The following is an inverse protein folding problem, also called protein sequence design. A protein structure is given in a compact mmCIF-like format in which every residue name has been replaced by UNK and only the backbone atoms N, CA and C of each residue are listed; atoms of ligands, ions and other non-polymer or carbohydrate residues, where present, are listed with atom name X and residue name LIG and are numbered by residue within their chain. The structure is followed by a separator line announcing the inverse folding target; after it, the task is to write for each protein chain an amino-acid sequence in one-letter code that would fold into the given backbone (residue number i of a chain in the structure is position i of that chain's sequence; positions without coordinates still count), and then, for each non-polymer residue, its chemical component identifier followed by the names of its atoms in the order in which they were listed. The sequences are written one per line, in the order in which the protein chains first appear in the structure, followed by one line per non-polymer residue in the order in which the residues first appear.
data_IF_000343217615
#
_entry.id   IF_000343217615
#
_cell.length_a   1.000
_cell.length_b   1.000
_cell.length_c   1.000
_cell.angle_alpha   90.00
_cell.angle_beta   90.00
_cell.angle_gamma   90.00
#
_symmetry.space_group_name_H-M   'P 1'
#
loop_
_entity.id
_entity.type
_entity.pdbx_description
1 polymer ?
#
# COMPACT_ATOMS: atom_id res chain seq x y z
N UNK A 1 10.63 31.90 9.29
CA UNK A 1 8.95 31.97 8.64
C UNK A 1 8.07 32.30 9.74
N UNK A 2 7.45 33.21 9.30
CA UNK A 2 6.24 34.38 10.50
C UNK A 2 5.41 33.51 9.96
N UNK A 3 4.36 33.77 11.21
CA UNK A 3 3.11 32.80 11.36
C UNK A 3 1.80 33.47 9.96
N UNK A 4 2.12 34.58 9.63
CA UNK A 4 1.32 35.37 8.06
C UNK A 4 1.24 34.23 7.35
N UNK A 5 2.42 33.75 6.34
CA UNK A 5 2.37 33.57 5.39
C UNK A 5 1.86 31.70 5.11
N UNK A 6 1.35 30.93 6.02
CA UNK A 6 1.00 30.05 5.92
C UNK A 6 -0.58 30.40 5.67
N UNK A 7 -1.47 31.19 6.36
CA UNK A 7 -2.84 31.82 6.25
C UNK A 7 -3.75 32.32 5.28
N UNK A 8 -2.43 32.84 4.22
CA UNK A 8 -2.83 33.54 2.81
C UNK A 8 -2.67 32.57 1.74
N UNK A 9 -2.72 31.02 1.87
CA UNK A 9 -2.69 29.81 0.94
C UNK A 9 -3.42 29.23 1.45
N UNK A 10 -3.75 28.83 2.56
CA UNK A 10 -4.93 27.86 3.51
C UNK A 10 -5.69 28.22 4.40
N UNK A 11 -6.88 28.24 4.53
CA UNK A 11 -7.93 28.61 5.43
C UNK A 11 -7.61 27.73 6.31
N UNK A 12 -7.27 26.51 6.49
CA UNK A 12 -6.78 25.70 8.01
C UNK A 12 -5.94 25.02 8.02
N UNK A 13 -5.45 24.08 8.92
CA UNK A 13 -4.90 23.28 9.01
C UNK A 13 -5.25 21.53 8.57
N UNK A 14 -6.83 22.09 8.61
CA UNK A 14 -7.13 20.82 7.49
C UNK A 14 -6.64 21.19 6.10
N UNK A 15 -7.01 22.14 5.43
CA UNK A 15 -6.51 22.38 3.78
C UNK A 15 -4.77 21.95 3.36
N UNK A 16 -4.27 22.54 4.54
CA UNK A 16 -2.90 22.13 4.68
C UNK A 16 -2.19 20.51 4.29
N UNK A 17 -3.13 20.32 5.25
CA UNK A 17 -3.06 18.58 5.06
C UNK A 17 -3.40 17.67 4.03
N UNK A 18 -4.88 18.38 3.53
CA UNK A 18 -5.75 17.56 2.63
C UNK A 18 -4.93 17.91 0.91
N UNK A 19 -4.19 19.55 1.04
CA UNK A 19 -2.67 19.58 -0.14
C UNK A 19 -1.86 18.77 -0.10
N UNK A 20 -1.64 18.38 1.34
CA UNK A 20 -0.50 17.72 1.46
C UNK A 20 0.19 15.88 1.05
N UNK A 21 -1.60 15.80 1.57
CA UNK A 21 -1.82 14.04 1.23
C UNK A 21 -2.33 14.39 -0.53
N UNK A 22 -2.72 14.87 -1.37
CA UNK A 22 -3.39 15.74 -2.47
C UNK A 22 -2.16 15.43 -3.40
N UNK A 23 -0.55 15.77 -2.87
CA UNK A 23 0.53 15.29 -3.88
C UNK A 23 1.18 14.71 -3.16
N UNK A 24 1.27 13.85 -2.61
CA UNK A 24 1.65 12.96 -1.62
C UNK A 24 1.59 11.51 -2.98
N UNK A 25 2.64 10.95 -3.09
CA UNK A 25 2.03 10.07 -3.59
C UNK A 25 2.36 8.17 -2.76
N UNK A 26 1.15 7.71 -2.48
CA UNK A 26 1.34 6.73 -1.84
C UNK A 26 2.45 5.71 -1.76
N UNK A 27 2.87 5.04 -1.33
CA UNK A 27 3.39 3.73 -1.45
C UNK A 27 2.86 2.55 -2.44
N UNK A 28 1.73 2.17 -2.26
CA UNK A 28 1.15 1.22 -3.13
C UNK A 28 0.98 1.78 -4.77
N UNK A 29 0.71 3.56 -5.09
CA UNK A 29 0.55 3.87 -6.38
C UNK A 29 2.63 4.27 -7.12
N UNK A 30 3.25 4.30 -5.53
CA UNK A 30 4.65 4.29 -6.28
C UNK A 30 4.97 2.64 -6.73
N UNK A 31 4.44 1.49 -5.27
CA UNK A 31 5.40 0.51 -5.93
C UNK A 31 4.89 -0.34 -7.33
N UNK A 32 3.44 0.51 -7.63
CA UNK A 32 2.40 0.16 -9.12
C UNK A 32 3.41 0.64 -10.03
N UNK A 33 3.83 1.79 -10.12
CA UNK A 33 5.06 2.52 -11.14
C UNK A 33 6.15 1.82 -11.45
N UNK A 34 6.78 1.20 -10.06
CA UNK A 34 8.22 0.14 -10.88
C UNK A 34 7.48 -0.95 -10.99
N UNK A 35 6.98 -1.50 -10.68
CA UNK A 35 6.43 -2.83 -10.89
C UNK A 35 6.25 -2.96 -12.24
N UNK A 36 5.35 -1.66 -13.43
CA UNK A 36 4.57 -2.04 -14.45
C UNK A 36 5.95 -1.99 -15.46
N UNK A 37 7.22 -1.35 -14.79
CA UNK A 37 8.33 -1.58 -16.11
C UNK A 37 8.95 -2.37 -16.12
N UNK A 38 8.74 -3.72 -15.03
CA UNK A 38 9.12 -5.16 -15.30
C UNK A 38 8.58 -6.18 -15.61
N UNK A 39 8.30 -6.01 -16.99
CA UNK A 39 7.53 -7.53 -17.23
C UNK A 39 8.11 -8.83 -17.19
N UNK A 40 7.68 -9.53 -15.88
CA UNK A 40 7.63 -10.53 -15.53
C UNK A 40 7.19 -11.65 -15.85
N UNK A 41 7.39 -12.86 -16.44
CA UNK A 41 6.58 -13.96 -17.32
C UNK A 41 5.68 -14.69 -16.20
N UNK A 42 5.96 -14.44 -14.76
CA UNK A 42 5.13 -15.30 -14.03
C UNK A 42 3.99 -14.08 -13.20
N UNK A 43 2.75 -14.02 -13.55
CA UNK A 43 1.71 -13.28 -12.59
C UNK A 43 2.05 -12.84 -11.17
N UNK A 44 2.54 -13.93 -10.17
CA UNK A 44 2.22 -14.03 -9.31
C UNK A 44 4.12 -13.59 -8.94
N UNK A 45 4.68 -13.58 -9.44
CA UNK A 45 6.33 -13.18 -9.23
C UNK A 45 5.88 -11.70 -9.23
N UNK A 46 5.51 -11.45 -10.54
CA UNK A 46 5.08 -10.13 -10.37
C UNK A 46 4.40 -9.41 -9.34
N UNK A 47 3.15 -9.95 -8.84
CA UNK A 47 3.22 -9.80 -8.13
C UNK A 47 3.42 -9.49 -6.49
N UNK A 48 4.41 -10.71 -6.37
CA UNK A 48 5.14 -10.40 -5.10
C UNK A 48 6.40 -9.68 -5.15
N UNK A 49 6.61 -9.12 -6.35
CA UNK A 49 7.91 -7.85 -6.35
C UNK A 49 6.94 -6.70 -5.93
N UNK A 50 5.82 -6.31 -6.80
CA UNK A 50 5.19 -5.48 -6.26
C UNK A 50 4.57 -5.25 -4.62
N UNK A 51 4.40 -6.41 -4.12
CA UNK A 51 4.13 -6.33 -2.74
C UNK A 51 5.74 -5.76 -1.95
N UNK A 52 6.57 -6.66 -2.25
CA UNK A 52 7.35 -6.22 -2.01
C UNK A 52 8.42 -4.74 -2.17
N UNK A 53 8.10 -4.06 -3.06
CA UNK A 53 8.48 -2.58 -3.30
C UNK A 53 7.84 -1.60 -2.88
N UNK A 54 6.44 -2.17 -2.66
CA UNK A 54 5.78 -1.17 -0.76
C UNK A 54 6.50 -1.47 -0.11
N UNK A 55 7.12 -2.53 0.47
CA UNK A 55 7.67 -2.85 1.75
C UNK A 55 9.10 -2.14 1.88
N UNK A 56 9.57 -2.26 0.87
CA UNK A 56 10.94 -1.72 0.63
C UNK A 56 11.09 0.33 0.47
N UNK A 57 9.86 0.82 -0.01
CA UNK A 57 9.65 1.90 0.02
C UNK A 57 9.08 2.45 1.23
N UNK A 58 8.46 1.68 2.18
CA UNK A 58 7.94 2.29 3.28
C UNK A 58 9.35 1.84 4.14
N UNK A 59 10.21 1.24 4.42
CA UNK A 59 11.55 1.12 4.87
C UNK A 59 12.36 1.92 4.57
N UNK A 60 13.09 2.36 3.67
CA UNK A 60 13.96 2.94 2.81
C UNK A 60 13.46 4.63 2.13
N UNK A 61 12.51 4.62 2.43
CA UNK A 61 12.18 6.31 1.96
C UNK A 61 11.50 6.97 3.38
N UNK A 62 12.12 7.59 3.98
CA UNK A 62 11.50 8.39 4.94
C UNK A 62 10.07 9.34 4.57
N UNK A 63 10.13 9.77 3.70
CA UNK A 63 9.08 10.91 2.94
C UNK A 63 7.90 9.60 3.00
N UNK A 64 8.06 8.89 1.91
CA UNK A 64 7.24 7.87 1.94
C UNK A 64 6.62 7.61 3.05
N UNK A 65 7.45 6.78 3.90
CA UNK A 65 6.92 6.67 5.54
C UNK A 65 6.44 7.56 6.44
N UNK A 66 6.52 8.86 6.24
CA UNK A 66 6.00 9.68 7.16
C UNK A 66 4.65 10.13 6.31
N UNK A 67 4.37 10.48 4.80
CA UNK A 67 3.54 10.63 4.43
C UNK A 67 2.11 9.62 4.93
N UNK A 68 2.81 8.19 4.82
CA UNK A 68 1.70 6.68 5.29
C UNK A 68 1.71 6.84 6.61
N UNK A 69 2.34 7.30 7.75
CA UNK A 69 2.22 7.24 9.33
C UNK A 69 1.42 8.36 9.49
N UNK A 70 1.24 9.62 8.71
CA UNK A 70 0.74 10.97 8.77
C UNK A 70 -0.83 9.95 8.53
N UNK A 71 -0.82 10.00 7.30
CA UNK A 71 -2.40 9.15 6.58
C UNK A 71 -2.87 7.58 8.24
N UNK A 72 -2.33 6.77 8.28
CA UNK A 72 -2.68 6.06 9.07
C UNK A 72 -2.38 6.37 10.44
N UNK A 73 -1.72 6.59 11.03
CA UNK A 73 -1.55 6.65 12.88
C UNK A 73 -1.92 8.16 12.89
N UNK A 74 -2.18 9.52 12.36
CA UNK A 74 -2.35 10.41 13.12
C UNK A 74 -3.44 11.61 12.56
N UNK A 75 -3.72 10.88 11.93
CA UNK A 75 -5.24 11.49 11.01
C UNK A 75 -6.50 11.18 11.76
N UNK A 76 -7.16 12.11 12.63
CA UNK A 76 -8.56 11.90 13.21
C UNK A 76 -9.47 12.30 11.93
N UNK A 77 -10.02 11.45 11.19
CA UNK A 77 -10.73 11.68 10.43
C UNK A 77 -11.69 12.55 10.53
N UNK A 78 -11.97 13.98 10.68
CA UNK A 78 -13.19 14.98 10.82
C UNK A 78 -13.79 15.55 9.09
N UNK A 79 -14.91 16.34 9.05
CA UNK A 79 -15.05 16.48 8.37
C UNK A 79 -14.49 17.51 7.04
N UNK A 80 -13.62 18.51 8.20
CA UNK A 80 -12.38 19.09 7.60
C UNK A 80 -11.49 18.09 6.45
N UNK A 81 -11.43 17.22 7.00
CA UNK A 81 -10.10 16.60 5.90
C UNK A 81 -10.86 15.74 5.20
N UNK A 82 -12.03 15.52 4.88
CA UNK A 82 -12.90 14.39 3.59
C UNK A 82 -11.87 13.93 2.75
N UNK A 83 -11.40 15.18 1.66
CA UNK A 83 -10.52 15.46 0.40
C UNK A 83 -9.25 13.57 0.27
N UNK A 84 -8.76 14.34 1.71
CA UNK A 84 -7.59 13.29 2.01
C UNK A 84 -7.61 11.90 2.23
N UNK A 85 -9.28 11.54 2.97
CA UNK A 85 -10.14 10.30 3.29
C UNK A 85 -10.42 9.59 2.12
N UNK A 86 -10.57 10.56 1.31
CA UNK A 86 -11.04 10.34 -0.54
C UNK A 86 -10.35 9.68 -0.94
N UNK A 87 -8.91 10.25 -1.07
CA UNK A 87 -7.79 10.21 -1.53
C UNK A 87 -7.19 8.66 -1.65
N UNK A 88 -7.29 8.43 -0.08
CA UNK A 88 -6.37 7.34 0.58
C UNK A 88 -7.68 6.20 0.41
N UNK A 89 -8.65 6.18 0.22
CA UNK A 89 -9.69 5.45 -0.19
C UNK A 89 -9.61 4.99 -1.33
N UNK A 90 -9.48 5.91 -2.27
CA UNK A 90 -9.53 5.63 -3.68
C UNK A 90 -7.81 4.70 -3.90
N UNK A 91 -6.72 5.34 -3.72
CA UNK A 91 -5.81 4.44 -3.55
C UNK A 91 -5.75 3.22 -2.67
N UNK A 92 -6.13 3.06 -1.91
CA UNK A 92 -6.27 1.65 -1.78
C UNK A 92 -7.32 0.51 -2.27
N UNK A 93 -8.58 1.23 -2.95
CA UNK A 93 -9.35 0.64 -4.02
C UNK A 93 -8.70 0.21 -4.85
N UNK A 94 -8.09 1.04 -5.83
CA UNK A 94 -7.42 0.75 -7.36
C UNK A 94 -6.34 -0.03 -7.13
N UNK A 95 -5.61 0.01 -5.87
CA UNK A 95 -4.33 -1.05 -5.59
C UNK A 95 -5.17 -2.89 -5.46
N UNK A 96 -6.38 -3.04 -4.25
CA UNK A 96 -7.11 -4.09 -4.19
C UNK A 96 -7.40 -4.98 -5.02
N UNK A 97 -8.28 -3.52 -5.96
CA UNK A 97 -8.78 -3.48 -7.67
C UNK A 97 -7.58 -4.55 -8.50
N UNK A 98 -6.62 -3.97 -8.63
CA UNK A 98 -5.26 -4.79 -9.35
C UNK A 98 -4.79 -6.22 -8.41
N UNK A 99 -4.92 -6.19 -7.74
CA UNK A 99 -4.33 -7.78 -6.67
C UNK A 99 -5.19 -8.43 -7.12
N UNK A 100 -6.67 -8.32 -6.84
CA UNK A 100 -7.39 -9.06 -7.43
C UNK A 100 -7.85 -9.61 -8.88
N UNK A 101 -7.56 -8.41 -9.81
CA UNK A 101 -6.99 -8.70 -11.38
C UNK A 101 -6.27 -9.68 -11.49
N UNK A 102 -4.98 -9.62 -10.82
CA UNK A 102 -3.84 -10.47 -10.86
C UNK A 102 -4.23 -11.81 -10.39
N UNK A 103 -4.62 -11.58 -9.33
CA UNK A 103 -4.99 -13.55 -8.84
C UNK A 103 -6.14 -13.95 -9.59
N UNK A 104 -7.36 -13.62 -10.50
CA UNK A 104 -8.16 -13.72 -11.22
C UNK A 104 -7.31 -14.32 -12.61
N UNK A 105 -6.48 -13.24 -13.01
CA UNK A 105 -5.13 -14.33 -14.37
C UNK A 105 -5.00 -15.46 -14.05
N UNK A 106 -4.38 -15.47 -12.62
CA UNK A 106 -3.33 -16.59 -12.30
C UNK A 106 -3.98 -17.19 -12.06
N UNK A 107 -5.49 -17.53 -11.44
CA UNK A 107 -6.93 -18.91 -11.41
C UNK A 107 -6.86 -18.86 -13.30
N UNK A 108 -7.46 -18.29 -14.21
CA UNK A 108 -7.78 -18.49 -15.36
C UNK A 108 -6.42 -19.25 -16.43
N UNK A 109 -4.52 -18.35 -15.86
CA UNK A 109 -4.20 -19.24 -16.65
C UNK A 109 -3.36 -20.98 -15.67
N UNK A 110 -4.01 -20.99 -14.96
CA UNK A 110 -4.00 -22.23 -14.42
C UNK A 110 -2.39 -22.21 -13.38
N UNK A 111 -2.13 -20.97 -12.89
CA UNK A 111 -0.62 -20.58 -12.16
C UNK A 111 -1.48 -20.99 -10.73
N UNK A 112 -2.55 -20.49 -10.49
CA UNK A 112 -3.39 -21.12 -9.15
C UNK A 112 -4.27 -22.49 -9.29
N UNK A 113 -5.07 -23.02 -8.32
CA UNK A 113 -5.77 -23.93 -8.55
C UNK A 113 -7.27 -22.80 -8.65
N UNK A 114 -8.25 -23.88 -9.57
CA UNK A 114 -9.64 -23.32 -9.18
C UNK A 114 -10.08 -22.93 -7.67
N UNK A 115 -10.36 -23.80 -7.55
CA UNK A 115 -10.29 -23.85 -5.83
C UNK A 115 -10.03 -21.96 -5.00
N UNK A 116 -9.16 -21.70 -5.51
CA UNK A 116 -8.79 -20.48 -4.88
C UNK A 116 -9.59 -19.34 -5.85
N UNK A 117 -10.73 -18.80 -4.32
CA UNK A 117 -11.11 -17.10 -4.47
C UNK A 117 -10.33 -16.17 -4.61
N UNK A 118 -10.27 -15.50 -5.84
CA UNK A 118 -9.57 -14.10 -5.97
C UNK A 118 -10.10 -12.91 -5.51
N UNK A 119 -10.70 -12.88 -4.98
CA UNK A 119 -11.74 -11.47 -3.91
C UNK A 119 -10.96 -11.90 -2.24
N UNK A 120 -11.10 -13.18 -2.24
CA UNK A 120 -10.32 -13.63 -0.64
C UNK A 120 -8.72 -13.27 -0.41
N UNK A 121 -8.34 -14.16 -1.92
CA UNK A 121 -6.75 -14.08 -2.19
C UNK A 121 -6.23 -12.90 -1.78
N UNK A 122 -7.13 -11.91 -2.61
CA UNK A 122 -6.57 -9.96 -2.35
C UNK A 122 -6.60 -9.45 -1.07
N UNK A 123 -7.94 -9.93 -0.79
CA UNK A 123 -7.64 -9.33 1.02
C UNK A 123 -7.06 -9.19 1.62
N UNK A 124 -6.98 -11.04 1.83
CA UNK A 124 -5.90 -11.48 2.81
C UNK A 124 -4.40 -10.99 2.33
N UNK A 125 -4.03 -10.48 1.32
CA UNK A 125 -2.84 -10.60 1.38
C UNK A 125 -2.39 -8.56 2.16
N UNK A 126 -3.91 -7.84 1.17
CA UNK A 126 -4.11 -6.63 1.93
C UNK A 126 -4.07 -6.20 3.15
N UNK A 127 -4.86 -6.92 3.57
CA UNK A 127 -4.64 -6.97 5.56
C UNK A 127 -3.41 -7.14 5.85
N UNK A 128 -2.91 -7.78 5.54
CA UNK A 128 -1.45 -9.13 5.85
C UNK A 128 -0.54 -7.64 6.01
N UNK A 129 -0.38 -6.99 4.69
CA UNK A 129 0.25 -5.90 4.13
C UNK A 129 0.08 -4.65 5.10
N UNK A 130 -1.23 -3.89 4.87
CA UNK A 130 -1.20 -2.82 5.85
C UNK A 130 -0.91 -3.66 7.27
N UNK A 131 -1.40 -4.43 7.62
CA UNK A 131 -1.11 -5.20 9.21
C UNK A 131 0.60 -4.55 9.43
N UNK A 132 1.11 -5.13 8.57
CA UNK A 132 3.01 -5.25 8.92
C UNK A 132 3.16 -4.09 8.55
N UNK A 133 2.50 -3.41 7.36
CA UNK A 133 3.35 -1.46 7.04
C UNK A 133 2.55 -0.91 8.92
N UNK A 134 1.82 -1.08 9.50
CA UNK A 134 1.07 -0.05 10.15
C UNK A 134 1.93 -0.86 11.81
N UNK A 135 2.59 -1.98 11.90
CA UNK A 135 3.36 -2.34 13.34
C UNK A 135 4.42 -1.89 13.12
N UNK A 136 5.16 -1.43 11.90
CA UNK A 136 6.23 -1.64 11.57
C UNK A 136 6.46 0.31 11.36
N UNK A 137 5.46 1.22 11.39
CA UNK A 137 6.05 2.12 10.98
C UNK A 137 4.91 2.79 12.57
N UNK A 138 4.04 1.93 13.52
CA UNK A 138 4.30 2.32 14.95
C UNK A 138 5.31 2.27 15.89
N UNK A 139 6.33 1.53 15.59
CA UNK A 139 7.40 1.13 15.98
C UNK A 139 8.17 0.64 15.17
N UNK A 140 9.18 1.57 14.58
CA UNK A 140 10.11 1.31 13.57
C UNK A 140 11.17 0.72 14.24
N UNK A 141 11.86 -0.75 13.44
CA UNK A 141 13.33 -1.19 13.86
C UNK A 141 12.56 -2.78 14.77
N UNK A 142 10.80 -2.71 15.07
CA UNK A 142 10.25 -3.31 16.13
C UNK A 142 10.33 -5.33 15.24
N UNK A 143 10.83 -5.03 13.70
CA UNK A 143 11.23 -6.14 13.23
C UNK A 143 12.04 -5.59 11.76
N UNK A 144 13.01 -6.82 11.55
CA UNK A 144 13.61 -6.17 9.89
C UNK A 144 11.99 -6.13 8.52
N UNK A 145 11.24 -5.62 8.61
CA UNK A 145 10.21 -5.02 7.68
C UNK A 145 10.46 -6.07 6.23
N UNK A 146 11.23 -5.55 5.25
CA UNK A 146 11.28 -6.16 3.98
C UNK A 146 11.72 -7.97 4.12
N UNK A 147 12.12 -8.54 4.92
CA UNK A 147 12.55 -9.50 5.28
C UNK A 147 11.44 -10.54 6.21
N UNK A 148 11.12 -9.90 6.84
CA UNK A 148 9.56 -10.60 7.50
C UNK A 148 8.39 -10.40 6.57
N UNK A 149 8.41 -9.53 5.60
CA UNK A 149 7.48 -9.41 4.62
C UNK A 149 7.85 -10.17 3.28
N UNK A 150 8.70 -10.79 2.96
CA UNK A 150 8.90 -11.41 1.92
C UNK A 150 8.59 -12.84 2.17
N UNK A 151 8.80 -13.68 3.81
CA UNK A 151 9.03 -14.76 4.22
C UNK A 151 7.39 -14.53 4.35
N UNK A 152 6.59 -13.88 5.00
CA UNK A 152 4.78 -13.98 5.02
C UNK A 152 4.47 -13.67 3.64
N UNK A 153 4.97 -13.23 2.46
CA UNK A 153 4.64 -13.39 1.60
C UNK A 153 4.36 -14.79 0.29
N UNK A 154 5.58 -14.78 0.61
CA UNK A 154 6.48 -16.37 0.00
C UNK A 154 5.30 -17.78 0.61
N UNK A 155 5.48 -17.61 1.74
CA UNK A 155 4.69 -18.59 2.66
C UNK A 155 2.86 -18.33 2.25
N UNK A 156 2.77 -17.64 1.92
CA UNK A 156 1.10 -17.32 1.73
C UNK A 156 0.81 -17.74 0.06
N UNK A 157 1.35 -17.39 -0.84
CA UNK A 157 1.99 -17.66 -1.85
C UNK A 157 1.90 -19.45 -2.49
N UNK A 158 3.18 -19.64 -1.19
CA UNK A 158 3.51 -20.97 -1.23
C UNK A 158 1.16 -22.02 -1.02
N UNK A 159 0.93 -21.58 0.09
CA UNK A 159 -0.31 -22.11 1.05
C UNK A 159 -1.38 -21.88 -0.60
N UNK A 160 -1.33 -21.19 -1.02
CA UNK A 160 -2.63 -20.60 -2.49
C UNK A 160 -2.04 -21.47 -3.82
N UNK A 161 -0.71 -21.97 -3.54
CA UNK A 161 -0.62 -22.79 -4.67
C UNK A 161 -0.56 -24.88 -3.99
N UNK A 162 -0.74 -24.76 -3.12
CA UNK A 162 -1.18 -26.23 -2.45
C UNK A 162 -2.34 -26.35 -2.00
N UNK A 163 -3.18 -25.50 -2.43
CA UNK A 163 -4.52 -25.90 -1.92
C UNK A 163 -5.84 -26.19 -3.62
#
# INVERSE_FOLDING_TARGET
MTRGAIYWHFVDKGAVFSAMMERATMPMDAAVKLAGERADTDPLQSLRNEMLAVLQIVEGDEKARRVFEIATLKTEFTDEVDSARAHKRESVARWRGRLQDQFTQAVADGTLPATVDPRKASMSVWVMLDGLIRNWIFEPGAFELVDLGAELIDTYMAGLRAR
#
